data_IF_939782509965
#
_entry.id   IF_939782509965
#
_cell.length_a   1.000
_cell.length_b   1.000
_cell.length_c   1.000
_cell.angle_alpha   90.00
_cell.angle_beta   90.00
_cell.angle_gamma   90.00
#
_symmetry.space_group_name_H-M   'P 1'
#
loop_
_entity.id
_entity.type
_entity.pdbx_description
1 polymer ?
#
# COMPACT_ATOMS: atom_id res chain seq x y z
N UNK A 1 -20.96 -28.40 -17.64
CA UNK A 1 -19.86 -27.72 -17.37
C UNK A 1 -20.16 -27.08 -17.47
N UNK A 2 -20.14 -27.05 -17.25
CA UNK A 2 -20.16 -26.63 -16.55
C UNK A 2 -18.88 -26.47 -16.47
N UNK A 3 -19.17 -26.03 -16.04
CA UNK A 3 -18.39 -25.80 -15.99
C UNK A 3 -17.39 -25.84 -16.24
N UNK A 4 -17.15 -26.28 -16.44
CA UNK A 4 -16.06 -26.25 -17.23
C UNK A 4 -15.97 -25.59 -17.57
N UNK A 5 -16.23 -25.91 -17.73
CA UNK A 5 -16.01 -25.11 -18.77
C UNK A 5 -16.05 -24.09 -18.75
N UNK A 6 -16.41 -23.37 -18.51
CA UNK A 6 -16.55 -22.29 -17.82
C UNK A 6 -15.69 -21.76 -17.17
N UNK A 7 -14.54 -22.45 -16.57
CA UNK A 7 -13.73 -21.73 -15.59
C UNK A 7 -12.77 -21.86 -17.31
N UNK A 8 -12.23 -22.86 -17.90
CA UNK A 8 -11.57 -22.96 -18.85
C UNK A 8 -12.01 -21.77 -19.45
N UNK A 9 -13.15 -21.68 -19.73
CA UNK A 9 -13.83 -20.52 -21.03
C UNK A 9 -13.56 -19.45 -20.59
N UNK A 10 -13.03 -19.30 -19.46
CA UNK A 10 -12.76 -17.52 -19.18
C UNK A 10 -11.09 -17.64 -18.33
N UNK A 11 -10.20 -17.90 -19.58
CA UNK A 11 -9.18 -17.61 -19.32
C UNK A 11 -8.42 -16.57 -18.63
N UNK A 12 -8.53 -15.70 -18.36
CA UNK A 12 -8.69 -14.07 -17.46
C UNK A 12 -8.65 -15.05 -16.38
N UNK A 13 -9.62 -15.91 -15.53
CA UNK A 13 -9.66 -16.01 -14.35
C UNK A 13 -8.25 -16.74 -14.01
N UNK A 14 -7.97 -17.41 -14.94
CA UNK A 14 -6.60 -18.56 -14.47
C UNK A 14 -5.16 -17.90 -14.50
N UNK A 15 -5.36 -16.43 -15.03
CA UNK A 15 -4.44 -15.59 -15.03
C UNK A 15 -3.63 -14.38 -14.02
N UNK A 16 -2.94 -14.32 -13.84
CA UNK A 16 -2.23 -13.65 -12.29
C UNK A 16 -2.83 -12.54 -12.76
N UNK A 17 -2.87 -11.45 -11.55
CA UNK A 17 -3.46 -9.80 -11.82
C UNK A 17 -2.62 -9.63 -12.19
N UNK A 18 -2.85 -8.10 -12.88
CA UNK A 18 -2.21 -6.95 -13.32
C UNK A 18 -1.29 -6.94 -12.98
N UNK A 19 -0.33 -6.69 -13.12
CA UNK A 19 0.70 -5.59 -12.04
C UNK A 19 0.37 -4.15 -11.88
N UNK A 20 0.50 -3.54 -11.28
CA UNK A 20 0.55 -1.94 -11.27
C UNK A 20 0.99 -1.41 -12.68
N UNK A 21 2.68 -2.21 -12.94
CA UNK A 21 2.91 -1.40 -14.26
C UNK A 21 2.30 -1.16 -15.64
N UNK A 22 1.66 -3.03 -15.44
CA UNK A 22 0.82 -3.65 -16.63
C UNK A 22 -0.87 -2.33 -16.65
N UNK A 23 -0.91 -1.89 -15.43
CA UNK A 23 -2.02 -1.66 -15.44
C UNK A 23 -1.95 0.82 -15.90
N UNK A 24 -0.87 0.47 -15.87
CA UNK A 24 0.11 2.03 -16.12
C UNK A 24 -0.40 1.62 -17.28
N UNK A 25 0.50 1.15 -18.17
CA UNK A 25 0.55 1.26 -19.07
C UNK A 25 -0.80 0.47 -20.46
N UNK A 26 -1.59 0.05 -19.60
CA UNK A 26 -2.73 -0.17 -20.22
C UNK A 26 -4.10 1.43 -20.35
N UNK A 27 -3.41 1.69 -19.16
CA UNK A 27 -3.88 3.45 -18.96
C UNK A 27 -3.65 3.94 -19.80
N UNK A 28 -2.11 4.23 -20.44
CA UNK A 28 -1.44 4.63 -21.50
C UNK A 28 -1.99 4.46 -23.03
N UNK A 29 -2.08 3.39 -23.53
CA UNK A 29 -2.89 2.92 -24.33
C UNK A 29 -4.05 2.81 -24.80
N UNK A 30 -5.07 3.13 -23.61
CA UNK A 30 -6.47 3.98 -23.46
C UNK A 30 -6.43 5.87 -24.17
N UNK A 31 -5.56 5.89 -23.29
CA UNK A 31 -5.34 7.91 -23.79
C UNK A 31 -5.29 7.96 -24.80
N UNK A 32 -3.46 7.44 -25.39
CA UNK A 32 -3.19 7.71 -26.93
C UNK A 32 -4.52 7.05 -27.57
N UNK A 33 -5.21 5.98 -27.51
CA UNK A 33 -6.52 5.77 -28.41
C UNK A 33 -7.12 6.75 -28.28
N UNK A 34 -7.44 7.49 -27.42
CA UNK A 34 -8.31 8.74 -27.40
C UNK A 34 -7.80 10.07 -27.62
N UNK A 35 -6.68 10.04 -28.19
CA UNK A 35 -5.77 11.31 -28.57
C UNK A 35 -5.50 12.14 -27.08
N UNK A 36 -5.51 11.62 -26.31
CA UNK A 36 -5.17 12.63 -24.62
C UNK A 36 -3.57 12.43 -24.91
N UNK A 37 -3.07 13.62 -24.52
CA UNK A 37 -1.82 13.77 -23.93
C UNK A 37 -1.16 12.46 -22.66
N UNK A 38 -0.88 11.97 -22.69
CA UNK A 38 -0.41 11.05 -21.85
C UNK A 38 0.88 11.51 -21.06
N UNK A 39 1.42 12.39 -21.50
CA UNK A 39 2.76 13.12 -20.51
C UNK A 39 1.83 13.88 -19.78
N UNK A 40 0.84 14.65 -19.98
CA UNK A 40 0.35 15.55 -19.25
C UNK A 40 -1.09 14.74 -18.02
N UNK A 41 -1.68 13.58 -18.70
CA UNK A 41 -2.27 12.67 -17.57
C UNK A 41 -1.37 12.10 -16.70
N UNK A 42 -0.11 11.45 -17.18
CA UNK A 42 0.65 11.14 -16.17
C UNK A 42 1.29 11.60 -15.07
N UNK A 43 1.72 12.94 -15.47
CA UNK A 43 1.98 14.36 -14.31
C UNK A 43 1.05 14.65 -13.41
N UNK A 44 -1.05 14.17 -13.79
CA UNK A 44 -1.74 13.99 -13.03
C UNK A 44 -1.92 13.25 -12.09
N UNK A 45 -1.64 11.88 -12.24
CA UNK A 45 -1.90 10.48 -11.83
C UNK A 45 -0.47 10.72 -11.18
N UNK A 46 0.66 11.40 -10.94
CA UNK A 46 1.78 11.38 -9.89
C UNK A 46 1.47 12.00 -9.24
N UNK A 47 1.00 13.39 -9.48
CA UNK A 47 0.45 14.60 -8.49
C UNK A 47 -0.65 13.88 -7.10
N UNK A 48 -1.55 13.16 -7.90
CA UNK A 48 -2.78 12.20 -6.45
C UNK A 48 -1.63 11.31 -6.36
N UNK A 49 -1.24 10.88 -6.86
CA UNK A 49 -0.67 9.01 -5.92
C UNK A 49 0.18 10.37 -4.91
N UNK A 50 1.27 10.97 -5.17
CA UNK A 50 2.32 12.25 -4.36
C UNK A 50 1.27 12.40 -3.15
N UNK A 51 -0.16 13.08 -3.04
CA UNK A 51 -1.08 13.50 -2.37
C UNK A 51 -1.89 12.35 -1.84
N UNK A 52 -2.15 11.14 -2.00
CA UNK A 52 -2.21 10.09 -1.39
C UNK A 52 -0.94 9.47 -0.13
N UNK A 53 -0.20 9.39 -0.71
CA UNK A 53 0.97 8.86 0.12
C UNK A 53 1.57 9.92 1.35
N UNK A 54 1.02 10.90 1.08
CA UNK A 54 1.25 11.97 2.50
C UNK A 54 0.21 11.88 2.88
N UNK A 55 -1.09 11.76 2.36
CA UNK A 55 -1.87 11.71 3.62
C UNK A 55 -1.95 10.59 4.35
N UNK A 56 -1.55 9.32 3.64
CA UNK A 56 -1.22 7.71 4.76
C UNK A 56 0.03 7.85 5.45
N UNK A 57 1.30 8.86 4.76
CA UNK A 57 2.15 8.72 6.27
C UNK A 57 1.55 9.74 7.29
N UNK A 58 0.87 10.76 7.12
CA UNK A 58 0.91 11.70 8.23
C UNK A 58 -0.69 11.16 9.02
N UNK A 59 -1.13 9.78 8.57
CA UNK A 59 -2.06 8.83 9.14
C UNK A 59 -1.40 7.99 9.95
N UNK A 60 -0.11 7.32 9.57
CA UNK A 60 0.40 6.72 10.21
C UNK A 60 1.01 7.29 11.18
N UNK A 61 1.38 8.77 11.34
CA UNK A 61 2.65 9.34 12.60
C UNK A 61 1.51 9.39 13.68
N UNK A 62 -0.08 9.67 12.63
CA UNK A 62 -0.60 10.35 14.18
C UNK A 62 -1.14 8.88 14.63
N UNK A 63 -1.28 7.84 14.36
CA UNK A 63 -1.65 6.41 14.45
C UNK A 63 -0.82 6.14 16.07
N UNK A 64 0.71 6.02 15.08
CA UNK A 64 1.44 5.99 16.18
C UNK A 64 1.69 6.53 17.52
N UNK A 65 1.43 8.51 17.18
CA UNK A 65 1.63 8.60 18.11
C UNK A 65 0.84 8.62 19.33
N UNK A 66 -0.59 8.51 18.99
CA UNK A 66 -1.90 7.82 19.74
C UNK A 66 -1.52 6.92 20.21
N UNK A 67 -1.58 6.14 19.76
CA UNK A 67 -1.50 4.60 20.25
C UNK A 67 -0.29 4.73 21.82
N UNK A 68 0.84 5.30 21.01
CA UNK A 68 1.98 5.19 22.27
C UNK A 68 1.52 6.19 23.55
N UNK A 69 0.80 7.50 23.24
CA UNK A 69 -0.09 7.57 24.31
C UNK A 69 -0.52 7.31 25.21
N UNK A 70 -2.01 6.91 24.20
CA UNK A 70 -3.16 6.06 25.11
C UNK A 70 -2.84 4.69 25.63
N UNK A 71 -2.03 3.92 25.05
CA UNK A 71 -1.86 2.21 25.33
C UNK A 71 -1.69 2.22 27.26
N UNK A 72 -2.63 1.38 27.64
CA UNK A 72 -2.23 1.02 28.56
C UNK A 72 -1.51 0.08 28.54
N UNK A 73 -0.27 0.37 29.27
CA UNK A 73 0.95 -0.54 29.12
C UNK A 73 1.15 -1.42 30.16
N UNK A 74 0.05 -1.38 31.19
CA UNK A 74 0.20 -2.36 32.66
C UNK A 74 -0.94 -3.50 31.80
N UNK A 75 -1.81 -3.19 31.20
CA UNK A 75 -2.61 -4.31 30.82
C UNK A 75 -2.31 -5.01 30.12
N UNK A 76 -1.32 -4.27 28.92
CA UNK A 76 -0.78 -5.11 28.00
C UNK A 76 0.31 -5.87 28.86
N UNK A 77 0.89 -5.44 29.49
CA UNK A 77 2.42 -6.53 30.28
C UNK A 77 1.46 -7.53 31.27
N UNK A 78 0.26 -7.55 31.98
CA UNK A 78 -0.51 -8.66 31.77
C UNK A 78 -1.17 -9.60 31.11
N UNK A 79 -1.75 -8.92 30.30
CA UNK A 79 -1.85 -10.42 29.09
C UNK A 79 -0.72 -10.43 28.23
N UNK A 80 0.49 -9.76 27.93
CA UNK A 80 1.79 -11.19 27.71
C UNK A 80 2.48 -11.97 28.60
N UNK A 81 2.14 -11.50 30.21
CA UNK A 81 2.72 -12.86 31.15
C UNK A 81 1.95 -13.64 31.41
N UNK A 82 -0.01 -13.52 30.42
CA UNK A 82 -0.40 -14.84 30.94
C UNK A 82 -0.32 -15.71 29.28
N UNK A 83 0.46 -15.15 28.43
CA UNK A 83 0.58 -15.83 27.30
C UNK A 83 2.43 -15.98 27.56
N UNK A 84 2.56 -15.66 28.52
CA UNK A 84 4.43 -16.14 28.74
C UNK A 84 5.43 -15.24 27.57
N UNK A 85 4.91 -13.94 27.27
CA UNK A 85 5.66 -13.15 26.68
C UNK A 85 6.50 -11.72 27.64
N UNK A 86 7.73 -11.91 27.01
CA UNK A 86 8.42 -10.78 27.59
C UNK A 86 7.88 -9.68 28.16
N UNK A 87 7.47 -8.84 29.06
CA UNK A 87 7.61 -7.58 29.51
C UNK A 87 7.59 -6.50 28.90
N UNK A 88 7.07 -5.74 28.26
CA UNK A 88 7.33 -4.34 27.46
C UNK A 88 8.03 -3.16 28.72
N UNK A 89 9.28 -2.95 28.67
CA UNK A 89 9.98 -2.51 29.84
C UNK A 89 10.58 -1.16 29.72
N UNK A 90 10.85 -0.69 27.89
CA UNK A 90 11.38 0.31 27.54
C UNK A 90 10.74 1.22 26.22
N UNK A 91 11.03 2.06 25.95
CA UNK A 91 10.42 3.02 25.11
C UNK A 91 10.51 2.28 23.66
N UNK A 92 11.99 1.43 23.25
CA UNK A 92 12.17 1.38 22.46
C UNK A 92 11.25 -0.32 22.14
N UNK A 93 10.99 -1.06 23.09
CA UNK A 93 10.12 -2.00 22.70
C UNK A 93 8.52 -1.63 22.87
N UNK A 94 8.15 -0.38 23.82
CA UNK A 94 6.62 0.02 23.42
C UNK A 94 6.65 0.44 21.79
N UNK A 95 7.81 0.98 21.37
CA UNK A 95 7.66 1.54 19.51
C UNK A 95 7.44 0.09 19.12
N UNK A 96 8.31 -0.76 18.83
CA UNK A 96 7.84 -1.88 18.10
C UNK A 96 6.53 -2.66 18.72
N UNK A 97 6.13 -2.72 19.71
CA UNK A 97 4.98 -2.96 19.85
C UNK A 97 4.20 -2.07 18.91
N UNK A 98 3.73 -1.19 19.14
CA UNK A 98 3.01 -0.10 18.47
C UNK A 98 3.43 -0.20 17.01
N UNK A 99 4.56 -0.52 16.52
CA UNK A 99 4.63 -0.57 15.17
C UNK A 99 4.15 -2.02 14.72
N UNK A 100 4.12 -3.12 15.34
CA UNK A 100 3.24 -4.35 15.38
C UNK A 100 2.01 -3.65 15.17
N UNK A 101 1.22 -3.00 15.80
CA UNK A 101 -0.33 -2.69 16.03
C UNK A 101 -0.66 -2.15 14.85
N UNK A 102 0.14 -1.40 14.16
CA UNK A 102 -0.18 -0.60 12.77
C UNK A 102 0.81 -1.38 11.68
N UNK A 103 0.98 -2.47 11.31
CA UNK A 103 1.66 -3.39 10.52
C UNK A 103 0.78 -3.46 9.32
N UNK A 104 -0.51 -3.54 9.56
CA UNK A 104 -1.20 -3.32 8.12
C UNK A 104 -1.48 -2.28 7.36
N UNK A 105 -1.12 -1.07 7.93
CA UNK A 105 -1.19 0.43 7.49
C UNK A 105 -0.10 0.89 6.83
N UNK A 106 1.40 0.52 7.78
CA UNK A 106 2.47 0.32 7.63
C UNK A 106 2.98 -0.76 6.04
N UNK A 107 1.66 -1.53 5.06
CA UNK A 107 2.18 -2.42 4.18
C UNK A 107 1.63 -1.81 3.38
N UNK A 108 0.26 -1.02 3.56
CA UNK A 108 -0.28 -0.10 2.71
C UNK A 108 0.39 1.32 1.99
N UNK A 109 1.15 1.37 3.07
CA UNK A 109 1.81 2.95 2.68
C UNK A 109 3.12 2.18 1.94
N UNK A 110 3.69 1.15 1.99
CA UNK A 110 4.84 0.60 1.41
C UNK A 110 4.13 0.48 0.27
N UNK A 111 3.32 -0.31 -0.53
CA UNK A 111 2.99 -0.70 -1.57
C UNK A 111 2.35 0.80 -1.94
N UNK A 112 1.82 1.55 -1.60
CA UNK A 112 1.63 2.39 -2.39
C UNK A 112 2.80 3.46 -2.38
N UNK A 113 3.54 3.47 -2.12
CA UNK A 113 5.12 4.07 -2.16
C UNK A 113 5.70 3.63 -3.54
N UNK A 114 5.60 2.02 -3.95
CA UNK A 114 5.85 1.58 -4.49
C UNK A 114 5.34 1.93 -6.07
N UNK A 115 3.71 1.83 -5.48
CA UNK A 115 3.15 2.05 -6.96
C UNK A 115 3.79 3.92 -7.58
N UNK A 116 4.02 5.00 -6.35
CA UNK A 116 4.32 5.90 -6.77
C UNK A 116 5.46 5.93 -7.50
N UNK A 117 6.16 5.42 -7.11
CA UNK A 117 7.49 5.15 -7.84
C UNK A 117 7.87 4.34 -8.98
N UNK A 118 6.78 3.50 -9.47
CA UNK A 118 6.47 2.92 -10.88
C UNK A 118 6.05 4.36 -11.33
N UNK A 119 5.22 4.81 -11.32
CA UNK A 119 4.23 6.03 -12.04
C UNK A 119 5.51 6.97 -12.19
N UNK A 120 6.71 7.55 -11.80
CA UNK A 120 7.66 8.01 -11.84
C UNK A 120 8.62 7.48 -12.94
N UNK A 121 8.81 6.26 -12.70
CA UNK A 121 9.41 5.34 -13.50
C UNK A 121 9.37 5.25 -14.76
N UNK A 122 8.45 4.94 -15.28
CA UNK A 122 7.66 4.93 -16.35
C UNK A 122 7.24 6.54 -17.52
N UNK A 123 7.00 7.17 -16.25
CA UNK A 123 7.27 8.84 -16.44
C UNK A 123 8.24 9.39 -17.28
N UNK A 124 9.51 8.77 -16.69
CA UNK A 124 10.81 9.21 -16.80
C UNK A 124 11.49 8.33 -18.33
N UNK A 125 10.81 7.48 -18.42
CA UNK A 125 11.06 6.64 -19.59
C UNK A 125 10.94 7.26 -20.97
N UNK A 126 9.24 7.48 -20.59
CA UNK A 126 8.80 8.17 -21.66
C UNK A 126 9.18 9.81 -21.70
N UNK A 127 9.72 10.41 -20.59
CA UNK A 127 10.32 11.81 -20.93
C UNK A 127 11.57 11.51 -21.85
N UNK A 128 12.04 10.43 -21.58
CA UNK A 128 13.42 9.94 -22.34
C UNK A 128 13.11 9.70 -23.99
#
# INVERSE_FOLDING_TARGET
MATKKEAEENPFEEMAPLTYTDQIYNMLGLWKTKGVDCNMMLIKEIEISKNKLNTLKQGLDVDKNTLLLETNWEEVNTQRKEQGLQKISNESMRKAYIDQQILMEKIEYSKKLNEHETLLRIYETMEA
#
